data_IF_476425535851
#
_entry.id   IF_476425535851
#
_cell.length_a   1.000
_cell.length_b   1.000
_cell.length_c   1.000
_cell.angle_alpha   90.00
_cell.angle_beta   90.00
_cell.angle_gamma   90.00
#
_symmetry.space_group_name_H-M   'P 1'
#
loop_
_entity.id
_entity.type
_entity.pdbx_description
1 polymer ?
#
# COMPACT_ATOMS: atom_id res chain seq x y z
N UNK A 1 8.01 -25.16 20.24
CA UNK A 1 7.42 -24.21 19.22
C UNK A 1 8.52 -23.83 18.18
N UNK A 2 8.35 -23.49 17.30
CA UNK A 2 9.08 -23.05 16.09
C UNK A 2 9.59 -21.55 16.46
N UNK A 3 10.58 -21.54 17.35
CA UNK A 3 11.38 -19.86 17.20
C UNK A 3 11.52 -19.75 16.32
N UNK A 4 10.53 -18.03 16.53
CA UNK A 4 10.80 -16.90 15.21
C UNK A 4 12.17 -16.65 15.10
N UNK A 5 12.74 -17.89 14.21
CA UNK A 5 14.21 -16.71 13.62
C UNK A 5 14.50 -16.17 12.74
N UNK A 6 14.56 -14.82 13.65
CA UNK A 6 15.33 -13.42 12.25
C UNK A 6 15.63 -14.66 11.15
N UNK A 7 15.51 -14.61 10.02
CA UNK A 7 16.32 -15.33 8.89
C UNK A 7 17.35 -13.95 8.73
N UNK A 8 18.24 -14.74 8.84
CA UNK A 8 19.60 -14.08 8.53
C UNK A 8 19.49 -13.18 6.96
N UNK A 9 19.23 -12.14 6.82
CA UNK A 9 19.42 -11.04 5.11
C UNK A 9 20.14 -12.47 4.20
N UNK A 10 18.60 -13.00 3.06
CA UNK A 10 19.06 -14.04 2.16
C UNK A 10 19.46 -12.99 1.21
N UNK A 11 20.16 -13.78 0.45
CA UNK A 11 21.18 -13.04 -0.57
C UNK A 11 20.04 -12.40 -1.02
N UNK A 12 20.71 -11.04 -1.69
CA UNK A 12 19.45 -9.84 -2.46
C UNK A 12 19.74 -10.63 -3.90
N UNK A 13 18.83 -11.18 -4.07
CA UNK A 13 18.56 -11.96 -5.83
C UNK A 13 17.95 -10.02 -6.63
N UNK A 14 18.73 -9.94 -7.49
CA UNK A 14 18.14 -8.36 -7.97
C UNK A 14 17.02 -8.38 -9.20
N UNK A 15 16.27 -8.18 -8.90
CA UNK A 15 14.87 -8.33 -9.91
C UNK A 15 14.80 -7.06 -10.61
N UNK A 16 14.19 -7.58 -12.12
CA UNK A 16 13.86 -6.00 -12.62
C UNK A 16 12.60 -6.90 -13.29
N UNK A 17 11.75 -5.63 -13.77
CA UNK A 17 10.47 -5.95 -14.56
C UNK A 17 9.90 -4.84 -15.47
N UNK A 18 9.39 -5.58 -16.52
CA UNK A 18 9.40 -4.98 -18.13
C UNK A 18 7.89 -4.88 -18.12
N UNK A 19 7.03 -4.14 -18.13
CA UNK A 19 5.81 -4.42 -18.54
C UNK A 19 5.23 -3.73 -20.26
N UNK A 20 4.28 -4.54 -20.97
CA UNK A 20 3.96 -4.14 -21.37
C UNK A 20 2.80 -4.96 -21.99
N UNK A 21 1.88 -3.91 -23.15
CA UNK A 21 0.23 -4.40 -23.43
C UNK A 21 0.29 -5.76 -24.45
N UNK A 22 -0.64 -6.55 -23.66
CA UNK A 22 -0.93 -8.10 -24.23
C UNK A 22 -1.19 -7.84 -25.60
N UNK A 23 -1.49 -9.29 -25.72
CA UNK A 23 -2.35 -9.37 -27.17
C UNK A 23 -4.07 -9.12 -27.14
N UNK A 24 -4.50 -9.10 -26.32
CA UNK A 24 -5.41 -8.68 -25.77
C UNK A 24 -5.22 -7.07 -25.04
N UNK A 25 -6.60 -5.82 -24.87
CA UNK A 25 -6.13 -5.05 -24.38
C UNK A 25 -6.57 -4.97 -22.69
N UNK A 26 -6.80 -6.23 -22.27
CA UNK A 26 -7.45 -6.36 -21.11
C UNK A 26 -6.59 -6.99 -20.24
N UNK A 27 -4.90 -7.68 -20.95
CA UNK A 27 -3.92 -8.26 -20.38
C UNK A 27 -2.62 -7.00 -20.85
N UNK A 28 -1.69 -7.60 -19.89
CA UNK A 28 -0.51 -7.13 -19.57
C UNK A 28 0.66 -8.24 -20.04
N UNK A 29 1.83 -8.01 -20.64
CA UNK A 29 2.85 -8.63 -20.82
C UNK A 29 3.76 -8.02 -19.68
N UNK A 30 4.05 -9.41 -18.81
CA UNK A 30 5.75 -9.16 -17.55
C UNK A 30 6.28 -9.67 -18.36
N UNK A 31 7.51 -9.18 -18.52
CA UNK A 31 9.02 -9.98 -18.59
C UNK A 31 9.32 -9.17 -17.55
N UNK A 32 10.10 -10.42 -16.49
CA UNK A 32 10.50 -10.10 -15.21
C UNK A 32 11.71 -11.40 -15.13
N UNK A 33 13.02 -10.32 -14.76
CA UNK A 33 14.50 -11.11 -15.03
C UNK A 33 14.68 -11.19 -13.54
N UNK A 34 15.30 -12.29 -12.89
CA UNK A 34 15.53 -12.20 -11.97
C UNK A 34 17.66 -12.66 -12.11
N UNK A 35 18.11 -11.88 -11.34
CA UNK A 35 19.87 -12.02 -11.76
C UNK A 35 20.13 -11.78 -10.58
N UNK A 36 20.79 -13.38 -10.39
CA UNK A 36 21.45 -13.31 -8.90
C UNK A 36 22.70 -13.35 -9.53
N UNK A 37 23.03 -13.06 -8.25
CA UNK A 37 24.82 -12.22 -8.13
C UNK A 37 25.65 -13.37 -8.01
N UNK A 38 26.78 -13.45 -8.55
CA UNK A 38 27.41 -15.01 -8.53
C UNK A 38 28.04 -15.07 -6.97
N UNK A 39 27.86 -15.97 -6.97
CA UNK A 39 29.01 -16.74 -5.67
C UNK A 39 30.23 -17.89 -6.01
N UNK A 40 31.36 -17.08 -6.06
CA UNK A 40 32.55 -17.75 -6.45
C UNK A 40 32.49 -19.71 -6.19
N UNK A 41 31.51 -20.32 -6.95
CA UNK A 41 31.46 -21.75 -6.83
C UNK A 41 31.41 -22.81 -8.32
N UNK A 42 32.44 -22.73 -8.62
CA UNK A 42 32.77 -23.41 -10.19
C UNK A 42 32.22 -25.06 -9.55
N UNK A 43 31.06 -25.15 -10.92
CA UNK A 43 30.89 -26.87 -11.58
C UNK A 43 29.67 -27.04 -11.56
N UNK A 44 29.21 -26.66 -12.97
CA UNK A 44 28.11 -27.87 -13.52
C UNK A 44 27.20 -27.74 -14.76
N UNK A 45 28.24 -28.38 -15.97
CA UNK A 45 27.73 -27.86 -17.02
C UNK A 45 26.79 -28.36 -17.65
N UNK A 46 25.98 -27.35 -18.45
CA UNK A 46 24.52 -27.73 -18.45
C UNK A 46 24.22 -26.63 -19.61
N UNK A 47 23.53 -27.53 -21.03
CA UNK A 47 23.60 -26.78 -22.42
C UNK A 47 22.86 -25.52 -22.45
N UNK A 48 23.24 -24.72 -22.90
CA UNK A 48 22.49 -23.56 -23.63
C UNK A 48 22.96 -22.14 -23.47
N UNK A 49 23.40 -21.41 -24.49
CA UNK A 49 24.04 -19.93 -24.56
C UNK A 49 22.77 -18.62 -23.89
N UNK A 50 22.90 -19.05 -22.42
CA UNK A 50 22.26 -17.84 -21.18
C UNK A 50 23.32 -17.95 -20.20
N UNK A 51 23.30 -16.94 -19.46
CA UNK A 51 24.03 -16.48 -18.59
C UNK A 51 23.28 -18.05 -17.14
N UNK A 52 23.86 -18.24 -16.80
CA UNK A 52 23.81 -19.22 -15.81
C UNK A 52 23.00 -18.82 -14.25
N UNK A 53 23.50 -17.38 -14.48
CA UNK A 53 23.12 -16.48 -13.22
C UNK A 53 21.68 -15.68 -13.49
N UNK A 54 21.29 -15.36 -14.59
CA UNK A 54 19.98 -14.52 -15.18
C UNK A 54 19.04 -15.63 -15.37
N UNK A 55 17.82 -15.92 -14.54
CA UNK A 55 16.56 -16.53 -14.83
C UNK A 55 15.74 -15.21 -15.63
N UNK A 56 15.30 -15.30 -17.27
CA UNK A 56 13.81 -14.63 -17.04
C UNK A 56 12.69 -15.45 -17.43
N UNK A 57 11.36 -14.79 -17.08
CA UNK A 57 10.49 -15.50 -16.94
C UNK A 57 9.66 -14.10 -18.19
N UNK A 58 8.90 -14.80 -18.71
CA UNK A 58 7.56 -13.73 -19.24
C UNK A 58 6.13 -14.79 -19.22
N UNK A 59 5.45 -13.65 -18.70
CA UNK A 59 3.74 -14.02 -18.17
C UNK A 59 3.07 -13.50 -18.56
N UNK A 60 1.77 -13.69 -18.68
CA UNK A 60 1.01 -12.56 -19.30
C UNK A 60 0.13 -12.56 -18.11
N UNK A 61 -0.48 -11.73 -17.93
CA UNK A 61 -1.36 -11.13 -16.31
C UNK A 61 -2.65 -10.17 -16.86
N UNK A 62 -3.86 -10.41 -16.23
CA UNK A 62 -4.76 -9.48 -16.50
C UNK A 62 -4.98 -7.81 -15.22
N UNK A 63 -5.55 -7.24 -15.58
CA UNK A 63 -5.39 -6.01 -14.51
C UNK A 63 -6.08 -6.28 -13.16
N UNK A 64 -7.30 -7.85 -13.32
CA UNK A 64 -7.84 -8.14 -12.09
C UNK A 64 -6.86 -8.70 -11.78
N UNK A 65 -5.38 -9.31 -12.07
CA UNK A 65 -4.78 -10.45 -11.27
C UNK A 65 -3.58 -9.75 -10.73
N UNK A 66 -3.29 -8.34 -10.83
CA UNK A 66 -2.62 -7.34 -10.17
C UNK A 66 -3.15 -6.57 -9.19
N UNK A 67 -4.39 -6.05 -9.30
CA UNK A 67 -4.98 -6.14 -8.04
C UNK A 67 -5.73 -7.06 -7.36
N UNK A 68 -5.24 -8.10 -7.91
CA UNK A 68 -5.34 -9.91 -6.60
C UNK A 68 -4.29 -9.17 -5.33
N UNK A 69 -2.95 -9.26 -6.36
CA UNK A 69 -1.75 -9.17 -6.26
C UNK A 69 -1.68 -7.92 -5.25
N UNK A 70 -2.00 -6.64 -5.36
CA UNK A 70 -2.24 -5.55 -4.71
C UNK A 70 -2.78 -5.96 -3.37
N UNK A 71 -4.19 -6.27 -3.28
CA UNK A 71 -4.65 -7.09 -2.33
C UNK A 71 -3.95 -7.80 -1.21
N UNK A 72 -3.40 -8.84 -1.82
CA UNK A 72 -2.39 -9.92 -1.17
C UNK A 72 -1.18 -9.29 -0.15
N UNK A 73 -0.69 -8.51 -1.07
CA UNK A 73 0.61 -7.67 -0.68
C UNK A 73 -0.15 -6.75 0.47
N UNK A 74 -0.88 -6.01 0.38
CA UNK A 74 -1.47 -5.31 1.54
C UNK A 74 -1.79 -5.92 2.43
N UNK A 75 -2.55 -7.36 2.58
CA UNK A 75 -2.79 -7.88 3.89
C UNK A 75 -1.85 -9.02 4.54
N UNK A 76 -0.69 -9.46 3.41
CA UNK A 76 0.24 -10.47 3.94
C UNK A 76 1.39 -9.40 4.68
N UNK A 77 1.86 -8.14 4.26
CA UNK A 77 3.05 -7.50 4.57
C UNK A 77 2.91 -6.40 5.06
N UNK A 78 1.74 -5.77 6.01
CA UNK A 78 0.70 -4.91 5.93
C UNK A 78 1.95 -3.33 6.65
N UNK A 79 3.02 -3.53 6.91
CA UNK A 79 4.30 -3.05 7.59
C UNK A 79 4.94 -2.32 6.48
N UNK A 80 4.72 -2.09 4.73
CA UNK A 80 5.04 -1.79 3.98
C UNK A 80 4.22 -1.17 3.15
N UNK A 81 5.07 0.38 3.26
CA UNK A 81 4.04 1.23 2.42
C UNK A 81 4.48 1.27 0.88
N UNK A 82 4.11 0.71 -0.17
CA UNK A 82 4.12 0.92 -1.68
C UNK A 82 3.69 1.60 -2.09
N UNK A 83 4.72 2.27 -3.40
CA UNK A 83 3.69 3.38 -4.33
C UNK A 83 2.85 2.21 -5.34
N UNK A 84 1.04 3.01 -5.39
CA UNK A 84 0.11 2.48 -5.67
C UNK A 84 0.06 3.04 -7.05
N UNK A 85 -0.01 2.14 -8.12
CA UNK A 85 -0.06 2.44 -9.42
C UNK A 85 -0.49 0.87 -10.00
N UNK A 86 -1.82 0.42 -9.23
CA UNK A 86 -2.47 -0.64 -10.00
C UNK A 86 -3.79 -0.07 -10.92
N UNK A 87 -3.36 -0.35 -12.08
CA UNK A 87 -4.21 0.14 -12.71
C UNK A 87 -5.80 -0.36 -12.47
N UNK A 88 -6.42 0.79 -12.28
CA UNK A 88 -7.96 1.17 -11.55
C UNK A 88 -8.42 0.20 -12.73
N UNK A 89 -9.18 -0.68 -12.79
CA UNK A 89 -9.92 -1.19 -13.91
C UNK A 89 -11.25 -0.53 -13.71
N UNK A 90 -12.05 0.85 -14.07
CA UNK A 90 -13.21 1.14 -14.06
C UNK A 90 -13.72 1.95 -15.69
N UNK A 91 -13.95 0.58 -15.88
CA UNK A 91 -15.31 1.31 -17.15
C UNK A 91 -15.08 2.18 -18.30
N UNK A 92 -14.20 2.06 -18.38
CA UNK A 92 -13.54 3.45 -19.88
C UNK A 92 -12.23 3.72 -19.65
N UNK A 93 -12.07 3.00 -21.40
CA UNK A 93 -10.40 3.39 -21.37
C UNK A 93 -9.82 4.00 -21.31
N UNK A 94 -8.73 3.30 -20.16
CA UNK A 94 -7.70 3.90 -19.57
C UNK A 94 -6.47 3.61 -20.68
N UNK A 95 -5.90 4.81 -21.10
CA UNK A 95 -4.89 4.73 -22.48
C UNK A 95 -3.84 3.50 -22.11
N UNK A 96 -3.70 2.38 -23.07
CA UNK A 96 -2.80 0.80 -22.52
C UNK A 96 -1.40 1.42 -21.99
N UNK A 97 -0.77 2.40 -22.59
CA UNK A 97 0.25 3.20 -22.21
C UNK A 97 0.45 3.66 -20.79
N UNK A 98 -0.75 4.31 -20.48
CA UNK A 98 -0.81 4.88 -18.79
C UNK A 98 -0.79 3.47 -17.64
N UNK A 99 -2.43 2.45 -18.15
CA UNK A 99 -2.09 1.29 -17.41
C UNK A 99 -0.83 0.40 -17.37
N UNK A 100 0.11 0.31 -18.44
CA UNK A 100 1.06 -0.37 -18.85
C UNK A 100 2.11 0.45 -17.46
N UNK A 101 2.58 1.64 -17.87
CA UNK A 101 3.53 2.64 -17.00
C UNK A 101 3.07 2.15 -15.49
N UNK A 102 2.17 2.58 -15.19
CA UNK A 102 1.29 1.91 -13.30
C UNK A 102 1.73 0.40 -13.02
N UNK A 103 1.16 -0.27 -13.95
CA UNK A 103 1.33 -1.82 -13.16
C UNK A 103 3.09 -2.05 -13.00
N UNK A 104 4.08 -1.27 -14.28
CA UNK A 104 5.34 -1.15 -14.26
C UNK A 104 5.78 -1.09 -12.83
N UNK A 105 5.06 0.42 -12.61
CA UNK A 105 6.01 1.20 -11.42
C UNK A 105 5.47 0.19 -9.92
N UNK A 106 4.28 -0.16 -9.86
CA UNK A 106 3.68 -0.84 -9.05
C UNK A 106 4.29 -2.42 -8.64
N UNK A 107 4.48 -3.30 -10.12
CA UNK A 107 5.32 -4.24 -9.89
C UNK A 107 6.83 -4.15 -9.83
N UNK A 108 7.45 -3.45 -10.06
CA UNK A 108 8.81 -2.69 -9.68
C UNK A 108 9.02 -2.47 -8.26
N UNK A 109 8.47 -1.99 -7.57
CA UNK A 109 8.07 -1.51 -6.16
C UNK A 109 7.79 -2.65 -5.37
N UNK A 110 7.15 -3.74 -5.52
CA UNK A 110 7.48 -5.03 -5.19
C UNK A 110 8.00 -5.95 -5.29
N UNK A 111 8.75 -5.67 -6.29
CA UNK A 111 10.47 -6.26 -6.62
C UNK A 111 12.04 -5.93 -6.26
N UNK A 112 11.59 -4.46 -5.78
CA UNK A 112 12.81 -3.50 -5.19
C UNK A 112 12.45 -3.54 -4.06
N UNK A 113 11.53 -4.58 -3.23
CA UNK A 113 11.40 -5.01 -1.29
C UNK A 113 12.10 -6.20 -1.50
N UNK A 114 12.90 -6.35 -0.42
CA UNK A 114 13.57 -7.83 -0.75
C UNK A 114 12.61 -8.85 0.29
N UNK A 115 11.95 -8.40 0.98
CA UNK A 115 11.13 -9.36 1.52
C UNK A 115 9.66 -9.79 0.80
N UNK A 116 9.11 -8.63 -0.29
CA UNK A 116 8.45 -9.11 -0.98
C UNK A 116 9.23 -10.03 -1.87
N UNK A 117 10.32 -9.80 -2.31
CA UNK A 117 10.64 -10.78 -3.71
C UNK A 117 10.86 -11.59 -3.35
N UNK A 118 11.30 -11.83 -2.10
CA UNK A 118 11.72 -13.44 -1.83
C UNK A 118 10.73 -14.40 -1.17
N UNK A 119 9.24 -13.73 -1.06
CA UNK A 119 7.99 -14.44 -0.80
C UNK A 119 7.76 -15.27 -1.92
N UNK A 120 8.08 -16.94 -2.05
CA UNK A 120 7.85 -17.62 -2.83
C UNK A 120 6.90 -18.24 -2.96
N UNK A 121 6.01 -18.11 -1.92
CA UNK A 121 4.55 -18.78 -2.26
C UNK A 121 4.15 -18.14 -2.52
N UNK A 122 3.65 -17.14 -2.77
CA UNK A 122 2.89 -16.25 -3.37
C UNK A 122 2.55 -14.84 -4.64
N UNK A 123 3.77 -14.39 -4.14
CA UNK A 123 4.54 -12.91 -5.13
C UNK A 123 5.50 -13.60 -6.15
N UNK A 124 6.61 -14.41 -5.91
CA UNK A 124 7.12 -14.99 -6.66
C UNK A 124 6.54 -15.52 -7.61
N UNK A 125 5.13 -16.95 -7.22
CA UNK A 125 4.68 -17.52 -7.95
C UNK A 125 3.72 -16.34 -9.28
N UNK A 126 3.56 -14.97 -8.77
CA UNK A 126 2.77 -14.45 -9.55
C UNK A 126 3.60 -14.01 -10.43
N UNK A 127 4.98 -14.10 -10.63
CA UNK A 127 6.13 -13.69 -11.63
C UNK A 127 6.57 -15.12 -12.56
N UNK A 128 6.45 -15.50 -12.00
CA UNK A 128 7.01 -17.57 -12.44
C UNK A 128 6.13 -18.23 -13.17
N UNK A 129 4.91 -17.99 -12.50
CA UNK A 129 3.67 -19.16 -12.78
C UNK A 129 3.72 -18.85 -14.52
N UNK A 130 2.68 -19.99 -15.05
CA UNK A 130 2.26 -19.78 -16.49
C UNK A 130 0.99 -19.37 -16.38
N UNK A 131 0.47 -19.74 -15.54
CA UNK A 131 -1.11 -20.44 -15.16
C UNK A 131 -1.68 -19.29 -14.96
N UNK A 132 -2.90 -19.06 -14.81
CA UNK A 132 -3.75 -17.51 -14.00
C UNK A 132 -3.50 -17.83 -12.90
N UNK A 133 -2.89 -16.43 -12.24
CA UNK A 133 -2.84 -16.26 -10.51
C UNK A 133 -4.05 -16.20 -10.05
N UNK A 134 -4.16 -17.12 -9.26
CA UNK A 134 -5.02 -16.94 -8.40
C UNK A 134 -4.84 -17.48 -6.74
N UNK A 135 -4.37 -16.22 -6.00
CA UNK A 135 -3.48 -16.34 -4.42
C UNK A 135 -4.60 -17.46 -3.85
N UNK A 136 -3.68 -18.62 -2.83
CA UNK A 136 -4.21 -19.29 -2.18
C UNK A 136 -5.28 -18.73 -1.32
N UNK A 137 -6.28 -19.36 -0.99
CA UNK A 137 -7.19 -18.86 -0.03
C UNK A 137 -6.44 -18.77 1.78
N UNK A 138 -6.58 -17.88 2.05
CA UNK A 138 -6.10 -17.58 3.25
C UNK A 138 -7.18 -18.39 4.49
N UNK A 139 -5.86 -19.36 5.17
CA UNK A 139 -6.56 -19.13 7.01
C UNK A 139 -6.36 -17.40 7.30
N UNK A 140 -7.12 -17.77 7.81
CA UNK A 140 -7.03 -16.02 8.70
C UNK A 140 -6.46 -15.68 8.94
N UNK A 141 -5.41 -14.87 8.92
CA UNK A 141 -4.41 -14.78 9.25
C UNK A 141 -4.73 -13.91 11.08
N UNK A 142 -4.25 -14.56 12.10
CA UNK A 142 -4.95 -13.88 13.51
C UNK A 142 -4.15 -12.33 13.54
N UNK A 143 -4.89 -11.17 12.81
CA UNK A 143 -4.61 -9.76 13.02
C UNK A 143 -5.74 -9.07 12.65
N UNK A 144 -6.96 -9.90 13.75
CA UNK A 144 -8.06 -9.40 14.05
C UNK A 144 -8.71 -9.54 15.19
N UNK A 145 -7.85 -9.53 16.04
CA UNK A 145 -8.80 -9.52 17.69
C UNK A 145 -9.07 -8.22 17.93
N UNK A 146 -10.22 -7.62 17.46
CA UNK A 146 -11.23 -6.80 17.95
C UNK A 146 -10.25 -5.51 18.58
N UNK A 147 -10.96 -4.67 17.62
CA UNK A 147 -10.89 -2.94 18.22
C UNK A 147 -11.72 -3.32 20.05
N UNK A 148 -10.84 -2.78 21.27
CA UNK A 148 -11.50 -2.25 22.33
C UNK A 148 -11.12 -1.17 21.81
N UNK A 149 -11.92 -0.31 22.50
CA UNK A 149 -12.25 0.78 22.41
C UNK A 149 -11.28 1.34 23.55
N UNK A 150 -10.66 2.38 23.77
CA UNK A 150 -10.38 3.34 25.09
C UNK A 150 -9.63 2.57 25.91
N UNK A 151 -8.24 2.76 25.63
CA UNK A 151 -7.35 2.95 27.08
C UNK A 151 -6.23 3.91 26.87
N UNK A 152 -6.51 5.03 26.63
CA UNK A 152 -5.27 6.28 27.09
C UNK A 152 -5.21 5.66 28.52
N UNK A 153 -3.50 5.26 28.57
CA UNK A 153 -3.47 4.61 29.73
C UNK A 153 -1.61 5.30 29.70
N UNK A 154 -1.55 6.44 30.27
CA UNK A 154 -0.15 6.88 30.50
C UNK A 154 0.51 6.14 31.38
N UNK A 155 1.53 5.75 30.68
CA UNK A 155 3.04 5.15 31.30
C UNK A 155 3.91 5.31 30.26
N UNK A 156 4.01 6.78 30.06
CA UNK A 156 5.68 7.38 29.58
C UNK A 156 6.64 7.46 31.00
N UNK A 157 7.83 6.49 31.36
CA UNK A 157 8.96 6.76 31.93
C UNK A 157 10.50 6.26 31.67
N UNK A 158 10.72 5.72 30.88
CA UNK A 158 12.16 4.81 31.05
C UNK A 158 12.60 5.06 29.17
N UNK A 159 11.59 5.49 28.07
CA UNK A 159 12.50 5.72 27.02
C UNK A 159 12.62 6.86 26.13
N UNK A 160 12.39 7.72 26.92
CA UNK A 160 11.46 9.04 26.39
C UNK A 160 12.04 9.87 25.14
N UNK A 161 13.23 10.28 25.30
CA UNK A 161 13.61 11.29 24.61
C UNK A 161 13.77 10.90 22.94
N UNK A 162 14.02 9.90 22.47
CA UNK A 162 14.12 9.50 21.32
C UNK A 162 12.52 8.66 21.30
N UNK A 163 11.77 7.99 21.99
CA UNK A 163 10.27 7.76 21.84
C UNK A 163 9.34 9.51 20.92
N UNK A 164 9.91 9.85 21.46
CA UNK A 164 8.76 11.49 21.14
C UNK A 164 9.17 12.16 19.94
N UNK A 165 10.12 12.39 19.11
CA UNK A 165 10.69 12.04 18.12
C UNK A 165 10.58 11.68 17.27
N UNK A 166 10.02 10.13 17.29
CA UNK A 166 9.93 8.67 16.85
C UNK A 166 8.15 8.93 16.55
N UNK A 167 7.03 9.14 17.68
CA UNK A 167 6.10 9.32 17.65
C UNK A 167 5.26 10.42 16.80
N UNK A 168 6.13 11.73 17.09
CA UNK A 168 6.02 13.05 16.12
C UNK A 168 5.85 12.45 14.89
N UNK A 169 6.90 11.57 14.48
CA UNK A 169 7.10 11.63 12.76
C UNK A 169 5.72 10.86 12.51
N UNK A 170 5.18 10.09 13.29
CA UNK A 170 3.99 8.75 12.95
C UNK A 170 2.93 9.70 13.15
N UNK A 171 2.68 10.93 13.70
CA UNK A 171 1.34 11.78 13.97
C UNK A 171 1.16 12.54 12.85
N UNK A 172 2.85 13.16 12.48
CA UNK A 172 3.02 13.71 10.95
C UNK A 172 2.43 13.10 9.61
N UNK A 173 3.20 12.04 9.57
CA UNK A 173 2.65 11.46 8.61
C UNK A 173 1.50 10.77 8.65
N UNK A 174 0.26 10.50 10.06
CA UNK A 174 -0.62 10.49 9.73
C UNK A 174 -1.48 11.61 9.04
N UNK A 175 -1.29 13.07 9.59
CA UNK A 175 -1.75 13.87 9.27
C UNK A 175 -1.67 14.27 7.79
N UNK A 176 -0.77 14.10 7.58
CA UNK A 176 -0.20 14.33 6.01
C UNK A 176 -1.28 13.58 5.16
N UNK A 177 -1.08 12.12 5.65
CA UNK A 177 -2.03 11.41 4.64
C UNK A 177 -3.36 11.70 4.84
N UNK A 178 -4.06 12.29 5.48
CA UNK A 178 -5.36 12.67 5.80
C UNK A 178 -5.59 13.62 4.94
N UNK A 179 -5.04 14.64 5.30
CA UNK A 179 -4.72 16.00 4.53
C UNK A 179 -4.77 15.29 3.02
N UNK A 180 -3.72 15.34 2.35
CA UNK A 180 -3.37 14.64 1.09
C UNK A 180 -4.69 13.76 0.16
N UNK A 181 -5.21 12.80 1.10
CA UNK A 181 -6.53 11.87 1.08
C UNK A 181 -7.49 12.79 0.70
N UNK A 182 -7.83 14.00 1.56
CA UNK A 182 -8.95 14.76 1.84
C UNK A 182 -9.36 16.10 0.26
N UNK A 183 -7.53 16.45 0.28
CA UNK A 183 -7.72 17.17 -1.22
C UNK A 183 -7.77 16.02 -2.49
N UNK A 184 -7.01 15.17 -2.69
CA UNK A 184 -7.11 14.34 -3.47
C UNK A 184 -8.90 13.78 -3.85
N UNK A 185 -9.59 13.58 -3.15
CA UNK A 185 -11.04 13.08 -3.13
C UNK A 185 -11.82 14.56 -3.56
N UNK A 186 -11.61 15.50 -2.67
CA UNK A 186 -12.34 16.62 -3.51
C UNK A 186 -11.97 17.04 -4.58
N UNK A 187 -10.32 16.80 -5.26
CA UNK A 187 -10.30 17.26 -6.86
C UNK A 187 -10.89 16.18 -7.83
N UNK A 188 -10.86 15.04 -7.25
CA UNK A 188 -11.91 13.70 -7.90
C UNK A 188 -13.47 14.03 -8.28
N UNK A 189 -14.32 14.45 -7.03
CA UNK A 189 -15.22 15.21 -7.45
C UNK A 189 -15.57 16.05 -8.22
N UNK A 190 -14.73 17.38 -7.99
CA UNK A 190 -14.52 18.28 -8.81
C UNK A 190 -14.35 17.91 -10.56
N UNK A 191 -13.78 16.95 -10.88
CA UNK A 191 -13.44 16.46 -12.03
C UNK A 191 -14.53 15.75 -12.58
N UNK A 192 -15.43 15.35 -11.55
CA UNK A 192 -16.27 14.04 -12.22
C UNK A 192 -17.59 15.03 -12.26
N UNK A 193 -17.92 16.63 -11.80
CA UNK A 193 -18.95 17.72 -11.59
C UNK A 193 -18.35 18.43 -13.19
N UNK A 194 -17.21 18.70 -13.25
CA UNK A 194 -16.69 19.12 -14.45
C UNK A 194 -16.85 18.67 -15.84
N UNK A 195 -16.81 16.93 -15.71
CA UNK A 195 -16.73 16.38 -16.85
C UNK A 195 -18.27 15.91 -16.94
N UNK A 196 -18.80 16.00 -16.20
CA UNK A 196 -20.61 16.26 -16.57
C UNK A 196 -21.10 17.47 -17.04
N UNK A 197 -20.29 18.32 -16.41
CA UNK A 197 -20.69 19.46 -16.93
C UNK A 197 -20.41 19.94 -18.32
N UNK A 198 -19.40 19.39 -18.73
CA UNK A 198 -18.53 19.28 -20.10
C UNK A 198 -19.59 18.66 -21.16
N UNK A 199 -20.22 17.41 -20.77
CA UNK A 199 -21.05 16.23 -21.54
C UNK A 199 -22.32 16.49 -21.68
N UNK A 200 -22.77 17.97 -20.68
CA UNK A 200 -24.15 18.63 -20.82
C UNK A 200 -23.88 19.73 -21.81
N UNK A 201 -22.98 20.24 -22.02
CA UNK A 201 -22.62 22.03 -22.70
C UNK A 201 -22.31 21.05 -24.18
N UNK A 202 -21.67 20.21 -24.16
CA UNK A 202 -21.49 19.10 -25.59
C UNK A 202 -22.80 19.10 -26.29
N UNK A 203 -23.75 18.53 -25.51
CA UNK A 203 -25.26 17.99 -26.01
C UNK A 203 -25.69 19.31 -26.56
N UNK A 204 -25.73 20.81 -25.56
CA UNK A 204 -26.56 21.67 -26.31
C UNK A 204 -25.46 22.19 -27.30
N UNK A 205 -24.58 22.00 -27.74
CA UNK A 205 -23.47 22.09 -28.82
C UNK A 205 -24.14 21.65 -30.13
N UNK A 206 -24.10 20.23 -29.74
CA UNK A 206 -25.26 19.28 -31.07
C UNK A 206 -26.23 19.49 -31.16
N UNK A 207 -27.60 19.88 -30.46
CA UNK A 207 -28.44 20.62 -30.40
C UNK A 207 -28.59 21.88 -31.36
N UNK A 208 -27.73 22.62 -30.82
CA UNK A 208 -27.40 24.10 -31.77
C UNK A 208 -26.53 23.56 -32.98
N UNK A 209 -25.93 22.76 -33.29
CA UNK A 209 -25.93 22.58 -34.94
C UNK A 209 -26.76 21.13 -35.35
N UNK A 210 -27.21 20.93 -34.97
CA UNK A 210 -28.94 20.39 -35.55
C UNK A 210 -30.06 21.04 -36.01
N UNK A 211 -30.15 22.55 -34.68
CA UNK A 211 -31.28 23.05 -35.05
C UNK A 211 -30.47 23.99 -37.08
N UNK A 212 -29.36 24.49 -36.61
CA UNK A 212 -28.67 25.79 -37.82
C UNK A 212 -29.01 24.79 -39.03
N UNK A 213 -28.19 23.21 -39.07
CA UNK A 213 -28.19 22.50 -40.11
C UNK A 213 -29.83 22.49 -40.85
N UNK A 214 -30.81 22.35 -40.23
CA UNK A 214 -32.04 22.24 -40.42
C UNK A 214 -32.77 23.64 -41.04
N UNK A 215 -32.52 24.75 -40.30
CA UNK A 215 -32.79 25.95 -40.96
C UNK A 215 -32.10 26.16 -42.61
N UNK A 216 -30.76 25.56 -42.65
CA UNK A 216 -30.03 26.08 -43.56
C UNK A 216 -30.27 24.78 -44.63
N UNK A 217 -31.50 23.39 -44.22
CA UNK A 217 -31.65 22.78 -45.26
C UNK A 217 -32.33 23.71 -46.40
N UNK A 218 -33.04 24.76 -46.71
CA UNK A 218 -33.44 25.55 -47.54
C UNK A 218 -32.65 26.35 -48.43
N UNK A 219 -32.26 26.07 -49.80
CA UNK A 219 -31.00 26.41 -50.47
C UNK A 219 -31.32 27.54 -50.96
N UNK A 220 -32.66 28.12 -50.99
CA UNK A 220 -32.70 29.12 -51.83
C UNK A 220 -32.91 30.72 -50.63
N UNK A 221 -32.63 30.36 -49.32
CA UNK A 221 -32.58 31.37 -48.44
C UNK A 221 -30.42 31.55 -48.57
N UNK A 222 -30.52 33.07 -48.56
CA UNK A 222 -28.95 33.54 -48.73
C UNK A 222 -28.39 33.60 -47.31
N UNK A 223 -28.57 33.25 -46.07
CA UNK A 223 -28.09 33.18 -45.06
C UNK A 223 -27.70 31.85 -44.86
N UNK A 224 -28.44 30.43 -46.07
CA UNK A 224 -28.22 29.42 -45.34
C UNK A 224 -26.76 28.65 -45.56
N UNK A 225 -25.78 29.18 -46.29
CA UNK A 225 -24.37 29.15 -46.41
C UNK A 225 -23.66 29.47 -44.98
N UNK A 226 -23.86 30.15 -44.63
CA UNK A 226 -23.57 31.05 -43.28
C UNK A 226 -24.15 30.21 -41.60
N UNK A 227 -25.52 29.72 -41.97
CA UNK A 227 -25.36 28.55 -40.99
C UNK A 227 -25.15 27.52 -40.77
N UNK A 228 -24.60 26.80 -42.12
CA UNK A 228 -23.91 25.70 -42.16
C UNK A 228 -22.83 25.44 -42.04
N UNK A 229 -21.82 26.66 -42.08
CA UNK A 229 -20.80 27.08 -41.40
C UNK A 229 -20.79 27.25 -40.10
N UNK A 230 -21.45 27.78 -39.71
CA UNK A 230 -22.15 27.66 -37.97
C UNK A 230 -22.01 27.28 -37.70
N UNK A 231 -22.88 26.13 -38.00
CA UNK A 231 -23.37 24.10 -37.58
C UNK A 231 -22.03 23.97 -37.39
N UNK A 232 -20.80 23.56 -38.59
CA UNK A 232 -19.94 22.87 -38.48
C UNK A 232 -18.69 23.36 -37.32
N UNK A 233 -18.90 24.56 -36.97
CA UNK A 233 -18.32 25.29 -35.74
C UNK A 233 -18.70 24.37 -34.46
N UNK A 234 -20.07 24.98 -34.44
CA UNK A 234 -20.54 23.63 -33.32
C UNK A 234 -20.19 22.31 -33.46
N UNK A 235 -20.29 21.90 -34.40
CA UNK A 235 -20.03 20.31 -34.59
C UNK A 235 -18.24 20.17 -33.93
N UNK A 236 -17.41 21.14 -34.44
CA UNK A 236 -16.22 21.02 -33.99
C UNK A 236 -16.36 21.17 -32.52
N UNK A 237 -16.41 22.48 -32.11
CA UNK A 237 -16.53 22.64 -30.43
C UNK A 237 -17.15 21.42 -29.76
N UNK A 238 -17.94 20.68 -29.61
CA UNK A 238 -18.61 19.68 -29.69
C UNK A 238 -18.11 18.33 -29.63
N UNK A 239 -17.29 18.25 -30.44
CA UNK A 239 -16.03 16.84 -30.33
C UNK A 239 -14.76 17.23 -29.86
N UNK A 240 -14.81 18.32 -29.42
CA UNK A 240 -13.19 18.99 -29.06
C UNK A 240 -13.74 19.05 -27.10
N UNK A 241 -15.21 19.15 -26.85
CA UNK A 241 -15.10 19.56 -25.71
C UNK A 241 -15.70 18.00 -24.76
N UNK A 242 -16.24 17.00 -26.03
CA UNK A 242 -16.62 15.44 -25.60
C UNK A 242 -15.12 14.92 -25.30
N UNK A 243 -13.86 14.93 -26.14
CA UNK A 243 -12.86 14.43 -26.31
C UNK A 243 -12.34 14.95 -24.71
N UNK A 244 -12.29 16.15 -24.27
CA UNK A 244 -11.76 17.04 -23.11
C UNK A 244 -12.39 16.20 -21.89
N UNK A 245 -13.60 16.02 -22.13
CA UNK A 245 -14.58 15.24 -20.25
C UNK A 245 -13.83 13.77 -20.36
N UNK A 246 -13.79 13.26 -21.64
CA UNK A 246 -12.99 12.11 -21.57
C UNK A 246 -11.87 11.67 -21.06
N UNK A 247 -11.08 12.32 -21.51
CA UNK A 247 -9.75 13.08 -20.67
C UNK A 247 -9.69 12.90 -19.36
N UNK A 248 -10.71 13.79 -18.98
CA UNK A 248 -10.69 14.01 -17.31
C UNK A 248 -11.05 12.37 -16.80
N UNK A 249 -12.59 11.80 -17.52
CA UNK A 249 -12.80 10.56 -16.82
C UNK A 249 -11.71 9.40 -16.84
N UNK A 250 -11.09 9.29 -18.10
CA UNK A 250 -10.22 8.10 -18.12
C UNK A 250 -8.80 8.03 -18.02
N UNK A 251 -8.25 9.50 -17.99
CA UNK A 251 -6.81 9.80 -18.00
C UNK A 251 -6.68 9.85 -16.57
N UNK A 252 -7.14 11.64 -16.37
CA UNK A 252 -7.02 12.39 -15.16
C UNK A 252 -7.34 11.86 -13.88
N UNK A 253 -8.70 11.00 -13.73
CA UNK A 253 -9.64 11.07 -12.75
C UNK A 253 -8.92 9.90 -11.93
N UNK A 254 -8.95 8.29 -13.06
CA UNK A 254 -8.16 7.23 -12.03
C UNK A 254 -6.98 7.02 -11.75
N UNK A 255 -5.71 8.19 -12.11
CA UNK A 255 -4.80 8.44 -11.41
C UNK A 255 -5.01 9.19 -9.81
N UNK A 256 -5.23 9.77 -9.93
CA UNK A 256 -5.71 10.13 -8.14
C UNK A 256 -6.59 9.12 -7.73
N UNK A 257 -7.49 8.33 -8.14
CA UNK A 257 -7.78 7.53 -7.39
C UNK A 257 -6.74 6.25 -7.05
N UNK A 258 -5.61 6.45 -7.85
CA UNK A 258 -4.47 5.08 -7.48
C UNK A 258 -4.11 6.00 -6.35
N UNK A 259 -3.48 7.45 -6.62
CA UNK A 259 -3.04 7.81 -5.03
C UNK A 259 -3.74 7.71 -4.36
N UNK A 260 -4.84 7.41 -4.01
CA UNK A 260 -5.83 7.36 -2.71
C UNK A 260 -6.00 5.27 -2.55
N UNK A 261 -5.44 4.79 -2.80
CA UNK A 261 -5.41 3.68 -2.71
C UNK A 261 -3.96 3.54 -1.86
N UNK A 262 -2.90 4.44 -2.66
CA UNK A 262 -1.83 4.63 -2.13
C UNK A 262 -1.61 4.66 -0.75
N UNK A 263 -2.54 6.01 -0.15
CA UNK A 263 -2.39 6.88 0.87
C UNK A 263 -3.24 5.69 2.47
N UNK A 264 -4.41 4.51 1.15
CA UNK A 264 -4.65 4.03 1.84
C UNK A 264 -3.67 2.56 2.71
N UNK A 265 -2.65 2.36 1.57
CA UNK A 265 -2.13 1.62 2.21
C UNK A 265 -1.05 1.72 3.55
N UNK A 266 -0.62 3.02 3.00
CA UNK A 266 0.39 3.82 4.27
C UNK A 266 -0.54 4.00 5.28
N UNK A 267 -1.88 4.71 5.49
CA UNK A 267 -2.75 4.31 6.16
C UNK A 267 -2.51 2.95 7.21
N UNK A 268 -2.94 2.05 6.44
CA UNK A 268 -2.77 0.16 7.07
C UNK A 268 -1.02 0.01 7.71
N UNK A 269 -0.41 0.73 7.17
CA UNK A 269 1.30 0.72 7.47
C UNK A 269 1.38 1.16 9.09
N UNK A 270 0.81 2.54 9.39
CA UNK A 270 0.88 3.40 10.57
C UNK A 270 -0.34 2.67 11.04
N UNK A 271 -1.16 1.70 10.82
CA UNK A 271 -2.03 1.12 11.82
C UNK A 271 -1.32 -0.35 12.49
N UNK A 272 -0.91 -0.70 11.58
CA UNK A 272 -0.11 -2.12 11.92
C UNK A 272 1.63 -1.58 12.53
N UNK A 273 1.64 -0.60 12.94
CA UNK A 273 2.83 0.49 13.89
C UNK A 273 2.08 0.33 15.27
N UNK A 274 0.82 0.90 14.85
CA UNK A 274 -0.01 1.22 16.45
C UNK A 274 0.05 -0.49 16.77
N UNK A 275 -1.03 -1.44 16.33
CA UNK A 275 -0.60 -2.65 16.40
C UNK A 275 0.59 -3.23 17.52
N UNK A 276 1.89 -3.13 16.87
CA UNK A 276 3.08 -3.46 17.46
C UNK A 276 3.20 -2.51 18.70
N UNK A 277 3.25 -1.48 18.80
CA UNK A 277 3.22 -0.63 20.05
C UNK A 277 2.86 -1.14 21.01
N UNK A 278 1.21 -1.37 20.55
CA UNK A 278 -0.13 -1.93 21.97
C UNK A 278 0.72 -3.27 22.59
N UNK A 279 1.07 -4.36 21.38
CA UNK A 279 1.90 -5.94 21.91
C UNK A 279 3.07 -4.93 22.67
N UNK A 280 3.83 -4.55 22.28
CA UNK A 280 4.76 -4.09 23.47
C UNK A 280 4.53 -3.32 24.63
N UNK A 281 3.47 -2.62 25.03
CA UNK A 281 3.04 -2.19 26.14
C UNK A 281 2.57 -3.01 27.10
N UNK A 282 1.69 -3.92 26.25
CA UNK A 282 1.11 -4.78 26.71
C UNK A 282 2.03 -5.94 27.61
N UNK A 283 2.92 -6.11 26.76
CA UNK A 283 4.16 -6.82 27.12
C UNK A 283 5.07 -6.18 28.51
N UNK A 284 5.38 -5.39 28.55
CA UNK A 284 6.05 -4.38 29.64
C UNK A 284 4.95 -4.40 30.94
N UNK A 285 3.78 -4.39 30.72
CA UNK A 285 2.85 -4.43 31.92
C UNK A 285 2.92 -5.28 32.56
N UNK A 286 2.97 -7.02 31.27
CA UNK A 286 2.98 -8.18 31.88
C UNK A 286 4.41 -8.70 32.80
N UNK A 287 5.70 -7.92 32.44
CA UNK A 287 6.74 -8.21 32.86
C UNK A 287 6.95 -7.36 33.92
N UNK A 288 6.69 -6.00 33.97
CA UNK A 288 6.59 -5.35 35.62
C UNK A 288 5.93 -6.28 36.21
N UNK A 289 4.67 -6.55 36.41
CA UNK A 289 3.85 -7.45 36.75
C UNK A 289 4.31 -8.59 37.85
N UNK A 290 5.11 -9.35 37.04
CA UNK A 290 5.68 -10.42 36.98
C UNK A 290 7.04 -10.49 38.06
N UNK A 291 7.44 -9.33 37.53
CA UNK A 291 8.58 -8.81 38.59
C UNK A 291 8.46 -8.27 39.48
N UNK A 292 7.47 -8.02 40.04
CA UNK A 292 6.77 -7.25 41.36
C UNK A 292 6.39 -8.52 42.31
N UNK A 293 5.40 -9.40 41.07
CA UNK A 293 5.58 -10.33 41.97
C UNK A 293 6.57 -11.33 42.82
N UNK A 294 7.46 -11.65 41.37
CA UNK A 294 9.20 -11.77 42.37
C UNK A 294 9.78 -11.20 43.50
N UNK A 295 9.46 -9.84 43.49
CA UNK A 295 9.91 -9.26 44.71
C UNK A 295 9.26 -9.50 45.73
N UNK A 296 7.90 -9.81 45.26
CA UNK A 296 7.28 -10.13 47.12
C UNK A 296 7.69 -10.85 47.52
N UNK A 297 7.41 -12.01 46.85
CA UNK A 297 7.92 -13.86 47.40
C UNK A 297 9.64 -13.78 47.73
N UNK A 298 10.39 -13.05 47.51
CA UNK A 298 11.80 -13.11 47.54
C UNK A 298 11.78 -12.15 48.89
N UNK A 299 11.00 -10.99 49.12
CA UNK A 299 10.97 -10.24 50.41
C UNK A 299 10.24 -10.97 51.40
N UNK A 300 9.79 -11.64 50.72
CA UNK A 300 8.65 -12.76 52.01
C UNK A 300 9.51 -13.65 52.79
N UNK A 301 10.42 -14.35 52.01
CA UNK A 301 11.51 -15.33 52.46
C UNK A 301 12.28 -14.96 53.50
N UNK A 302 12.57 -13.73 53.53
CA UNK A 302 13.36 -12.60 54.36
C UNK A 302 13.11 -12.30 55.73
N UNK A 303 12.07 -12.74 55.92
CA UNK A 303 11.19 -12.06 57.11
C UNK A 303 11.32 -12.83 58.24
N UNK A 304 11.58 -14.43 57.95
CA UNK A 304 11.29 -15.32 59.57
C UNK A 304 12.73 -15.78 59.31
N UNK A 305 13.97 -14.57 60.40
CA UNK A 305 15.02 -14.72 60.96
C UNK A 305 14.28 -14.77 62.43
N UNK A 306 13.11 -15.52 62.69
CA UNK A 306 13.00 -15.78 64.58
C UNK A 306 12.17 -16.47 65.03
N UNK A 307 11.75 -17.64 64.76
CA UNK A 307 11.14 -18.81 65.45
C UNK A 307 12.41 -20.24 66.05
N UNK A 308 13.19 -19.67 66.76
CA UNK A 308 13.66 -20.55 67.83
C UNK A 308 13.27 -20.58 69.38
N UNK A 309 12.25 -20.58 69.55
CA UNK A 309 12.00 -21.49 70.83
C UNK A 309 10.20 -22.16 71.06
N UNK A 310 10.36 -23.44 70.86
CA UNK A 310 9.21 -24.30 71.72
C UNK A 310 8.02 -23.76 71.80
N UNK A 311 6.93 -24.17 70.65
CA UNK A 311 5.61 -24.93 70.84
C UNK A 311 5.14 -25.79 70.16
N UNK A 312 5.70 -27.45 70.10
CA UNK A 312 4.93 -28.43 69.77
C UNK A 312 3.83 -28.50 69.52
N UNK A 313 2.94 -27.57 68.53
CA UNK A 313 1.73 -28.11 68.43
C UNK A 313 1.44 -29.16 67.29
N UNK A 314 1.28 -30.42 67.85
CA UNK A 314 0.16 -31.25 67.48
C UNK A 314 -1.24 -30.98 66.66
N UNK A 315 -1.13 -31.31 65.33
CA UNK A 315 -2.18 -31.72 64.32
C UNK A 315 -1.92 -30.61 63.45
N UNK A 316 -2.09 -31.35 62.19
CA UNK A 316 -2.34 -30.44 61.12
C UNK A 316 -1.39 -29.93 60.06
N UNK A 317 -0.74 -30.57 59.20
CA UNK A 317 -0.46 -30.66 57.48
C UNK A 317 0.88 -29.60 57.45
N UNK A 318 2.24 -30.10 57.74
CA UNK A 318 3.59 -29.60 57.28
C UNK A 318 3.83 -29.39 55.49
N UNK A 319 3.14 -28.48 55.22
CA UNK A 319 2.89 -27.75 54.31
C UNK A 319 4.81 -27.27 53.87
N UNK A 320 5.20 -28.19 53.52
CA UNK A 320 6.97 -28.36 53.22
C UNK A 320 7.53 -26.98 52.64
N UNK A 321 8.73 -27.16 52.80
CA UNK A 321 9.45 -25.96 52.48
C UNK A 321 9.53 -26.27 50.95
N UNK A 322 9.58 -27.50 50.38
CA UNK A 322 9.35 -27.46 48.72
C UNK A 322 8.41 -27.29 48.16
N UNK A 323 6.84 -26.69 48.57
CA UNK A 323 5.86 -26.00 47.76
C UNK A 323 6.89 -24.38 48.04
N UNK A 324 7.09 -23.82 48.68
CA UNK A 324 7.93 -22.49 48.10
C UNK A 324 8.68 -22.56 47.48
N UNK A 325 9.36 -23.61 47.57
CA UNK A 325 10.97 -23.45 46.39
C UNK A 325 10.13 -23.82 44.95
N UNK A 326 8.86 -24.32 44.58
CA UNK A 326 8.28 -25.16 43.71
C UNK A 326 7.40 -23.58 43.34
N UNK A 327 6.57 -23.13 44.06
CA UNK A 327 6.24 -22.37 43.67
C UNK A 327 6.98 -20.66 43.37
N UNK A 328 8.51 -20.62 43.56
CA UNK A 328 9.28 -18.89 43.29
C UNK A 328 9.92 -19.90 41.59
N UNK A 329 10.22 -21.05 41.98
CA UNK A 329 10.60 -21.59 40.48
C UNK A 329 10.14 -21.64 39.03
N UNK A 330 8.67 -21.82 39.71
CA UNK A 330 7.30 -21.82 38.49
C UNK A 330 7.37 -20.37 38.20
N UNK A 331 7.60 -19.17 39.33
CA UNK A 331 7.15 -18.17 39.08
C UNK A 331 8.64 -17.31 38.33
N UNK A 332 9.75 -17.78 38.56
CA UNK A 332 10.67 -17.46 37.51
C UNK A 332 10.40 -17.79 36.64
N UNK A 333 9.77 -18.71 35.87
CA UNK A 333 9.87 -19.21 34.62
C UNK A 333 8.91 -18.43 33.92
N UNK A 334 8.21 -17.63 34.67
CA UNK A 334 6.63 -17.39 34.42
C UNK A 334 7.57 -15.68 33.86
N UNK A 335 8.09 -14.99 34.60
CA UNK A 335 9.02 -13.88 34.86
C UNK A 335 10.17 -14.19 33.17
N UNK A 336 10.69 -15.24 33.10
CA UNK A 336 10.89 -15.31 32.10
C UNK A 336 10.78 -15.57 30.57
N UNK A 337 9.76 -16.22 30.74
CA UNK A 337 8.79 -16.22 29.48
C UNK A 337 8.07 -14.83 29.29
N UNK A 338 7.99 -14.02 30.69
CA UNK A 338 7.45 -12.55 30.19
C UNK A 338 8.67 -11.54 29.64
N UNK A 339 9.91 -11.95 30.10
CA UNK A 339 10.82 -10.47 29.47
C UNK A 339 10.77 -11.38 28.07
N UNK A 340 10.91 -12.65 27.82
CA UNK A 340 11.34 -13.21 26.08
C UNK A 340 10.09 -12.72 25.37
N UNK A 341 8.96 -12.57 25.67
CA UNK A 341 8.35 -11.83 25.11
C UNK A 341 8.00 -10.37 24.77
N UNK A 342 8.39 -9.99 25.80
CA UNK A 342 8.90 -8.00 25.91
C UNK A 342 9.58 -8.00 24.62
N UNK A 343 10.79 -8.62 25.04
CA UNK A 343 11.99 -8.83 23.33
C UNK A 343 11.69 -8.84 22.61
N UNK A 344 10.94 -9.80 22.53
CA UNK A 344 10.13 -10.22 20.83
C UNK A 344 9.31 -9.06 20.01
N UNK A 345 8.56 -8.53 21.36
CA UNK A 345 7.53 -7.23 20.63
C UNK A 345 8.29 -6.19 21.00
N UNK A 346 9.57 -5.94 21.35
CA UNK A 346 10.35 -4.89 21.11
C UNK A 346 10.83 -4.76 19.82
N UNK A 347 11.56 -6.12 19.43
CA UNK A 347 11.80 -6.25 17.54
C UNK A 347 10.86 -5.85 16.95
N UNK A 348 9.69 -6.41 16.86
CA UNK A 348 8.92 -6.57 16.18
C UNK A 348 8.55 -4.43 15.64
N UNK A 349 8.17 -3.90 17.02
CA UNK A 349 8.04 -2.65 17.31
C UNK A 349 9.25 -1.86 16.80
N UNK A 350 10.43 -2.21 16.77
CA UNK A 350 11.50 -1.46 16.11
C UNK A 350 12.11 -2.03 14.52
N UNK A 351 11.51 -3.32 14.11
CA UNK A 351 11.63 -3.42 13.01
C UNK A 351 10.50 -3.03 12.50
N UNK A 352 9.02 -2.58 12.55
CA UNK A 352 7.70 -2.00 12.16
C UNK A 352 7.99 -0.33 12.46
N UNK A 353 8.62 0.13 13.09
CA UNK A 353 9.21 2.05 12.90
C UNK A 353 10.26 1.48 11.90
N UNK A 354 11.66 1.15 12.06
CA UNK A 354 12.43 1.31 10.69
C UNK A 354 11.96 1.11 9.31
N UNK A 355 10.74 0.18 9.37
CA UNK A 355 10.33 -0.43 8.06
C UNK A 355 9.77 0.71 7.63
N UNK A 356 9.00 1.29 7.91
CA UNK A 356 7.65 1.86 7.64
C UNK A 356 8.30 3.27 7.76
N UNK A 357 9.32 4.14 8.46
CA UNK A 357 10.61 5.46 8.01
C UNK A 357 11.03 5.14 6.69
N UNK A 358 11.40 4.19 6.60
CA UNK A 358 12.19 3.84 5.73
C UNK A 358 11.01 3.78 4.29
N UNK A 359 10.38 3.07 4.16
CA UNK A 359 9.40 3.15 2.92
C UNK A 359 8.77 4.20 2.64
N UNK A 360 7.86 4.75 3.63
CA UNK A 360 7.28 6.31 4.22
C UNK A 360 7.62 7.30 2.94
N UNK A 361 8.97 7.92 3.18
CA UNK A 361 10.01 8.45 2.64
C UNK A 361 9.82 8.29 1.11
N UNK A 362 10.02 7.45 0.34
CA UNK A 362 10.56 7.07 -0.96
C UNK A 362 9.08 6.76 -1.15
N UNK A 363 8.10 6.90 -0.69
CA UNK A 363 6.17 6.63 -1.49
C UNK A 363 5.82 7.92 -1.44
N UNK A 364 6.33 8.93 -0.53
CA UNK A 364 5.70 9.95 -0.69
C UNK A 364 6.14 10.95 -1.46
N UNK A 365 7.73 10.84 -1.96
CA UNK A 365 8.65 11.65 -2.31
C UNK A 365 8.47 11.33 -4.20
N UNK A 366 7.66 10.13 -4.43
CA UNK A 366 7.39 9.33 -5.92
C UNK A 366 5.73 9.73 -6.38
N UNK A 367 5.25 9.78 -5.17
CA UNK A 367 3.72 10.17 -4.95
C UNK A 367 3.72 12.23 -5.31
N UNK A 368 4.81 12.70 -5.02
CA UNK A 368 4.76 13.98 -5.06
C UNK A 368 5.38 14.14 -6.46
N UNK A 369 6.10 13.35 -6.90
CA UNK A 369 6.28 13.50 -8.69
C UNK A 369 5.33 13.28 -9.76
N UNK A 370 4.66 11.94 -9.31
CA UNK A 370 3.29 11.34 -10.21
C UNK A 370 2.37 12.57 -10.15
N UNK A 371 2.32 13.47 -9.08
CA UNK A 371 0.87 14.19 -9.10
C UNK A 371 1.71 15.77 -9.43
N UNK A 372 2.88 15.80 -9.66
CA UNK A 372 3.17 16.72 -10.69
C UNK A 372 2.84 16.62 -12.09
N UNK A 373 3.60 15.32 -12.34
CA UNK A 373 3.20 14.40 -13.73
C UNK A 373 1.43 14.76 -13.95
N UNK A 374 0.54 14.38 -13.59
CA UNK A 374 -1.09 14.28 -13.25
C UNK A 374 -0.70 16.11 -13.88
N UNK A 375 -0.32 16.85 -13.07
CA UNK A 375 -0.92 18.26 -13.48
C UNK A 375 -0.33 19.07 -14.56
N UNK A 376 0.97 18.29 -15.24
CA UNK A 376 1.47 18.52 -16.21
C UNK A 376 0.84 18.18 -16.99
N UNK A 377 0.50 16.81 -17.12
CA UNK A 377 -0.23 16.11 -18.31
C UNK A 377 -1.69 16.72 -17.94
N UNK A 378 -2.33 17.35 -17.06
CA UNK A 378 -4.21 18.17 -17.17
C UNK A 378 -3.44 19.62 -18.13
N UNK A 379 -2.71 20.21 -17.56
CA UNK A 379 -2.56 21.30 -18.08
C UNK A 379 -2.00 21.45 -19.60
N UNK A 380 -1.34 20.26 -20.08
CA UNK A 380 -0.96 20.22 -21.55
C UNK A 380 -2.24 19.95 -22.16
N UNK A 381 -3.00 19.18 -21.78
CA UNK A 381 -4.07 18.99 -22.72
C UNK A 381 -5.29 19.73 -22.35
N UNK A 382 -5.49 21.04 -21.52
CA UNK A 382 -6.51 22.02 -21.34
C UNK A 382 -5.84 22.95 -22.16
N UNK A 383 -4.42 23.33 -22.92
CA UNK A 383 -4.04 24.17 -23.55
C UNK A 383 -4.09 23.41 -24.87
N UNK A 384 -3.86 22.56 -25.27
CA UNK A 384 -4.40 21.58 -26.47
C UNK A 384 -5.78 21.91 -26.89
N UNK A 385 -6.79 21.14 -25.98
CA UNK A 385 -8.12 22.17 -26.58
C UNK A 385 -8.50 23.57 -26.76
N UNK A 386 -7.95 24.46 -25.61
CA UNK A 386 -7.88 25.92 -25.94
C UNK A 386 -7.23 25.83 -27.69
N UNK A 387 -6.41 25.57 -27.93
CA UNK A 387 -5.42 26.01 -29.33
C UNK A 387 -6.28 25.40 -30.22
N UNK A 388 -7.17 24.05 -30.11
CA UNK A 388 -8.36 23.39 -31.34
C UNK A 388 -9.73 24.19 -31.13
N UNK A 389 -9.81 25.14 -30.05
CA UNK A 389 -11.18 25.35 -30.29
C UNK A 389 -11.17 26.93 -31.07
N UNK A 390 -9.53 27.83 -30.59
CA UNK A 390 -9.16 28.87 -31.35
C UNK A 390 -9.01 28.36 -32.77
N UNK A 391 -8.58 27.50 -33.25
CA UNK A 391 -8.46 26.54 -34.66
C UNK A 391 -9.56 26.75 -35.41
N UNK A 392 -10.79 25.94 -34.42
CA UNK A 392 -12.41 26.01 -35.19
C UNK A 392 -12.34 27.27 -35.31
N UNK A 393 -12.73 28.18 -34.44
CA UNK A 393 -12.81 29.32 -34.47
C UNK A 393 -12.62 30.58 -35.77
N UNK A 394 -10.94 30.46 -35.58
CA UNK A 394 -10.48 30.79 -36.80
C UNK A 394 -10.84 29.85 -38.47
N UNK A 395 -11.29 28.75 -38.02
CA UNK A 395 -11.71 28.20 -39.69
C UNK A 395 -12.91 28.86 -40.48
N UNK A 396 -14.14 29.12 -39.18
CA UNK A 396 -15.05 29.35 -39.31
C UNK A 396 -15.32 31.42 -40.14
N UNK A 397 -14.13 31.76 -39.53
CA UNK A 397 -14.25 33.57 -40.01
C UNK A 397 -13.76 33.60 -40.97
#
# INVERSE_FOLDING_TARGET
>A
MPSCALTKPTRNSRWSVRVSVGRDETTLRIDSVAVSLPEECAGADGYGDKDPETRSYSTTRSYAEIDLLFDLVREKHPLFCFCVSAPLKHGTAIESVAATRYAQAFLTSVLATPALANDTDHITVFFTSVFRYIPDPFPPAPLQSRRSAASSSAFSLVFLKRRDDVDRFFDQAKAHILAVQGGLLAVVKNLDTLAGTQIEYGTGLFQTETRLSEYASNDFDPIAGNLRKLADLFHSLESITHAQSLHHLSNTRPRMHSHTRSLNCMSVALDARLVALDEYEDSCKVTRRRTQQLDRVGGSAAVTPSLKSGQRISNGGIAGVGVWEDYHLQLSALHLQAEQFEVEATERLTYATSTIKESYGKVRDAQGDDLQQILNDYVADQIKCQSEVLAAIEAWL
#
